data_IF_861345159923
#
_entry.id   IF_861345159923
#
_cell.length_a   1.000
_cell.length_b   1.000
_cell.length_c   1.000
_cell.angle_alpha   90.00
_cell.angle_beta   90.00
_cell.angle_gamma   90.00
#
_symmetry.space_group_name_H-M   'P 1'
#
loop_
_entity.id
_entity.type
_entity.pdbx_description
1 polymer ?
#
# COMPACT_ATOMS: atom_id res chain seq x y z
N UNK A 1 37.01 -4.54 -72.62
CA UNK A 1 37.97 -3.79 -71.93
C UNK A 1 37.48 -3.63 -70.26
N UNK A 2 37.85 -4.24 -69.11
CA UNK A 2 37.29 -4.34 -68.01
C UNK A 2 37.19 -3.13 -67.07
N UNK A 3 35.53 -2.77 -66.40
CA UNK A 3 35.71 -1.88 -65.67
C UNK A 3 35.52 -2.41 -64.57
N UNK A 4 36.27 -1.89 -63.34
CA UNK A 4 36.24 -2.31 -61.86
C UNK A 4 35.20 -1.62 -61.07
N UNK A 5 34.39 -2.62 -60.72
CA UNK A 5 33.47 -1.99 -59.05
C UNK A 5 34.06 -2.19 -58.62
N UNK A 6 34.29 -0.96 -57.37
CA UNK A 6 34.85 -0.89 -56.28
C UNK A 6 33.78 -0.85 -55.52
N UNK A 7 33.01 -1.88 -54.30
CA UNK A 7 32.28 -1.72 -53.20
C UNK A 7 33.31 -1.11 -52.15
N UNK A 8 33.11 0.09 -51.48
CA UNK A 8 33.17 0.55 -50.25
C UNK A 8 31.95 -0.27 -49.10
N UNK A 9 32.57 -1.15 -48.58
CA UNK A 9 32.10 -1.74 -47.18
C UNK A 9 32.42 -0.55 -45.87
N UNK A 10 31.41 0.09 -45.56
CA UNK A 10 31.10 1.00 -44.14
C UNK A 10 31.09 0.44 -43.29
N UNK A 11 32.29 -0.25 -42.59
CA UNK A 11 31.85 -0.98 -40.77
C UNK A 11 31.29 0.25 -39.89
N UNK A 12 30.37 0.47 -39.69
CA UNK A 12 29.59 0.91 -38.28
C UNK A 12 30.05 0.49 -37.21
N UNK A 13 31.18 0.47 -36.50
CA UNK A 13 31.82 0.20 -35.16
C UNK A 13 31.08 1.35 -34.28
N UNK A 14 29.65 0.96 -34.14
CA UNK A 14 29.00 1.21 -32.88
C UNK A 14 29.80 1.22 -31.34
N UNK A 15 30.97 2.22 -31.20
CA UNK A 15 31.10 2.21 -29.74
C UNK A 15 30.03 2.32 -28.50
N UNK A 16 29.00 2.20 -28.20
CA UNK A 16 28.28 2.00 -27.13
C UNK A 16 28.82 2.17 -26.20
N UNK A 17 29.59 3.12 -25.84
CA UNK A 17 30.25 4.30 -24.33
C UNK A 17 29.42 2.88 -23.68
N UNK A 18 30.00 2.22 -22.30
CA UNK A 18 29.09 1.57 -21.45
C UNK A 18 28.23 3.17 -20.78
N UNK A 19 27.17 3.30 -20.54
CA UNK A 19 26.54 4.51 -19.74
C UNK A 19 26.98 3.93 -18.17
N UNK A 20 27.28 4.29 -17.38
CA UNK A 20 27.84 4.88 -15.77
C UNK A 20 26.29 4.93 -15.29
N UNK A 21 25.58 4.01 -15.86
CA UNK A 21 24.11 4.28 -14.70
C UNK A 21 24.55 3.41 -13.34
N UNK A 22 24.98 4.35 -12.27
CA UNK A 22 24.89 3.95 -11.10
C UNK A 22 23.72 3.21 -10.56
N UNK A 23 24.38 1.93 -10.36
CA UNK A 23 23.09 0.36 -10.16
C UNK A 23 22.53 1.14 -8.85
N UNK A 24 21.36 1.84 -9.40
CA UNK A 24 20.67 1.99 -7.84
C UNK A 24 20.40 0.93 -7.10
N UNK A 25 20.61 1.26 -5.79
CA UNK A 25 20.92 0.12 -4.52
C UNK A 25 19.00 -0.21 -4.06
N UNK A 26 19.14 -1.34 -4.49
CA UNK A 26 17.18 -2.06 -4.62
C UNK A 26 17.32 -1.67 -2.50
N UNK A 27 15.94 -1.15 -2.53
CA UNK A 27 15.56 -0.70 -1.01
C UNK A 27 14.03 -0.87 -0.78
N UNK A 28 13.99 -1.03 0.48
CA UNK A 28 12.18 -0.89 1.03
C UNK A 28 12.43 0.45 1.70
N UNK A 29 11.42 0.59 1.38
CA UNK A 29 11.12 2.07 1.60
C UNK A 29 9.72 1.63 2.94
N UNK A 30 10.01 1.99 4.06
CA UNK A 30 8.98 1.89 5.22
C UNK A 30 8.50 3.57 5.60
N UNK A 31 6.79 3.36 5.82
CA UNK A 31 6.43 4.88 6.37
C UNK A 31 5.78 3.96 7.84
N UNK A 32 6.67 4.79 9.09
CA UNK A 32 6.04 3.60 10.47
C UNK A 32 5.60 5.15 11.12
N UNK A 33 4.71 4.71 11.85
CA UNK A 33 3.85 5.99 12.86
C UNK A 33 4.28 6.52 13.90
N UNK A 34 5.44 6.29 14.37
CA UNK A 34 6.49 6.61 15.49
C UNK A 34 6.09 6.55 16.76
N UNK A 35 5.38 5.48 17.00
CA UNK A 35 4.68 4.95 18.67
C UNK A 35 5.80 4.44 19.48
N UNK A 36 5.44 5.41 20.53
CA UNK A 36 5.74 4.37 21.89
C UNK A 36 5.22 4.37 22.41
N UNK A 37 5.06 3.55 23.65
CA UNK A 37 4.15 2.95 24.90
C UNK A 37 3.07 3.91 25.30
N UNK A 38 2.12 3.36 25.75
CA UNK A 38 0.96 3.97 26.32
C UNK A 38 1.65 4.35 28.22
N UNK A 39 2.16 3.22 28.24
CA UNK A 39 2.68 2.87 29.51
C UNK A 39 3.99 3.05 30.29
N UNK A 40 5.09 2.15 29.38
CA UNK A 40 6.34 2.11 29.82
C UNK A 40 7.43 3.59 28.90
N UNK A 41 8.34 3.89 29.38
CA UNK A 41 9.34 4.90 28.21
C UNK A 41 9.74 4.46 27.45
N UNK A 42 9.34 4.14 26.54
CA UNK A 42 9.97 3.68 25.33
C UNK A 42 10.46 5.35 24.54
N UNK A 43 11.16 5.45 23.92
CA UNK A 43 11.45 6.86 23.45
C UNK A 43 10.40 7.09 22.18
N UNK A 44 9.39 8.31 22.09
CA UNK A 44 8.19 8.59 21.20
C UNK A 44 9.82 9.05 20.37
N UNK A 45 9.56 8.20 19.27
CA UNK A 45 9.97 8.69 17.88
C UNK A 45 8.79 9.34 17.04
N UNK A 46 9.74 10.32 15.93
CA UNK A 46 8.37 11.06 15.10
C UNK A 46 7.97 9.96 13.97
N UNK A 47 6.31 9.84 13.43
CA UNK A 47 6.23 9.58 12.22
C UNK A 47 7.34 9.44 11.34
N UNK A 48 7.91 8.34 10.80
CA UNK A 48 9.32 8.44 9.48
C UNK A 48 9.33 7.78 8.33
N UNK A 49 9.38 7.78 7.30
CA UNK A 49 9.93 7.30 6.24
C UNK A 49 11.71 6.75 6.34
N UNK A 50 11.80 5.45 6.66
CA UNK A 50 13.31 5.06 6.31
C UNK A 50 13.06 4.05 5.36
N UNK A 51 14.39 4.05 4.86
CA UNK A 51 15.02 3.26 3.66
C UNK A 51 15.69 2.29 4.38
N UNK A 52 16.33 0.85 4.01
CA UNK A 52 16.92 -0.62 4.43
C UNK A 52 17.28 -1.07 2.85
N UNK A 53 17.67 -2.07 3.18
CA UNK A 53 18.02 -2.63 2.01
C UNK A 53 17.15 -3.70 1.40
N UNK A 54 17.24 -4.42 0.71
CA UNK A 54 15.96 -5.35 0.46
C UNK A 54 16.09 -6.67 1.11
N UNK A 55 17.07 -6.57 1.93
CA UNK A 55 17.21 -8.06 3.04
C UNK A 55 17.15 -7.08 4.57
N UNK A 56 16.26 -5.57 4.56
CA UNK A 56 15.83 -5.33 5.73
C UNK A 56 16.91 -4.46 7.44
N UNK A 57 18.22 -5.12 6.34
CA UNK A 57 19.40 -4.07 6.94
C UNK A 57 19.61 -2.71 6.72
N UNK A 58 20.52 -2.12 7.49
CA UNK A 58 21.08 -0.76 7.23
C UNK A 58 19.81 0.14 7.45
N UNK A 59 19.14 0.54 8.15
CA UNK A 59 17.89 1.43 8.21
C UNK A 59 18.59 2.45 8.39
N UNK A 60 17.91 3.49 7.62
CA UNK A 60 18.44 5.04 7.17
C UNK A 60 17.19 5.83 7.68
N UNK A 61 16.78 6.96 8.42
CA UNK A 61 15.74 7.68 8.72
C UNK A 61 15.44 8.67 7.20
N UNK A 62 15.10 8.43 6.61
CA UNK A 62 15.19 10.02 5.50
C UNK A 62 13.97 10.90 5.62
N UNK A 63 12.71 10.37 6.32
CA UNK A 63 12.15 11.66 6.87
C UNK A 63 11.52 11.64 8.09
N UNK A 64 11.48 12.82 8.51
CA UNK A 64 10.23 12.85 9.89
C UNK A 64 9.21 13.85 9.67
N UNK A 65 8.40 13.48 10.14
CA UNK A 65 7.26 14.23 10.20
C UNK A 65 6.58 14.57 11.62
N UNK A 66 5.42 15.66 11.79
CA UNK A 66 5.07 16.13 13.23
C UNK A 66 6.12 16.74 13.59
N UNK A 67 5.95 17.86 14.53
CA UNK A 67 6.81 18.63 16.18
C UNK A 67 8.24 17.80 16.68
N UNK A 68 8.99 18.35 17.13
CA UNK A 68 10.21 18.39 17.98
C UNK A 68 9.70 17.62 19.20
N UNK A 69 10.13 16.78 19.62
CA UNK A 69 9.95 16.35 21.18
C UNK A 69 10.87 17.54 22.00
N UNK A 70 10.50 17.47 23.39
CA UNK A 70 11.73 18.19 23.89
C UNK A 70 11.27 17.79 25.44
N UNK A 71 12.46 18.16 26.05
CA UNK A 71 12.23 17.73 27.69
C UNK A 71 11.14 17.34 28.54
N UNK A 72 10.38 18.54 28.24
CA UNK A 72 9.01 19.04 29.07
C UNK A 72 7.84 18.89 28.32
N UNK A 73 7.98 18.50 26.90
CA UNK A 73 6.83 18.32 26.19
C UNK A 73 7.12 17.56 24.92
N UNK A 74 6.93 16.02 25.32
CA UNK A 74 6.88 14.76 24.31
C UNK A 74 5.46 14.90 23.17
N UNK A 75 5.92 15.56 22.29
CA UNK A 75 4.66 15.38 20.98
C UNK A 75 4.44 14.21 20.65
N UNK A 76 3.25 14.14 19.90
CA UNK A 76 2.93 12.81 19.78
C UNK A 76 3.31 12.61 18.53
N UNK A 77 3.50 11.54 17.83
CA UNK A 77 3.69 10.88 16.24
C UNK A 77 2.12 11.35 15.92
N UNK A 78 2.23 12.36 14.62
CA UNK A 78 1.08 12.46 13.76
C UNK A 78 0.26 11.70 12.92
N UNK A 79 0.78 10.41 13.26
CA UNK A 79 0.85 8.87 12.92
C UNK A 79 0.51 8.71 11.36
N UNK A 80 0.71 7.89 11.11
CA UNK A 80 0.80 7.09 9.40
C UNK A 80 -0.24 6.07 8.88
N UNK A 81 -0.48 6.12 7.50
CA UNK A 81 -1.50 5.26 7.21
C UNK A 81 -1.53 4.39 5.93
N UNK A 82 -0.52 5.18 4.89
CA UNK A 82 -0.61 4.41 3.90
C UNK A 82 0.73 5.06 3.02
N UNK A 83 1.74 4.47 2.62
CA UNK A 83 2.91 5.18 1.63
C UNK A 83 2.62 4.49 0.22
N UNK A 84 3.08 5.37 -1.20
CA UNK A 84 2.86 5.21 -2.28
C UNK A 84 3.98 5.66 -3.19
N UNK A 85 4.86 5.11 -3.98
CA UNK A 85 6.34 5.89 -4.74
C UNK A 85 5.46 5.95 -6.26
N UNK A 86 6.15 7.15 -6.07
CA UNK A 86 5.89 7.34 -8.06
C UNK A 86 7.81 6.93 -8.72
N UNK A 87 7.79 6.23 -9.51
CA UNK A 87 8.95 6.03 -10.09
C UNK A 87 9.78 7.64 -10.65
N UNK A 88 8.98 8.06 -11.75
CA UNK A 88 8.99 8.77 -12.90
C UNK A 88 9.14 10.46 -12.17
N UNK A 89 9.04 10.57 -10.92
CA UNK A 89 9.51 11.99 -10.12
C UNK A 89 10.19 11.63 -9.23
N UNK A 90 10.94 9.98 -8.87
CA UNK A 90 11.56 9.60 -7.72
C UNK A 90 11.18 10.05 -6.07
N UNK A 91 9.49 10.03 -5.79
CA UNK A 91 8.73 10.83 -4.97
C UNK A 91 8.08 9.47 -4.28
N UNK A 92 7.69 9.83 -3.15
CA UNK A 92 7.46 9.53 -1.75
C UNK A 92 5.91 9.81 -1.78
N UNK A 93 4.75 9.17 -1.47
CA UNK A 93 3.84 10.06 -1.05
C UNK A 93 3.15 9.41 0.33
N UNK A 94 3.22 10.33 1.74
CA UNK A 94 2.84 9.34 2.68
C UNK A 94 1.69 10.20 3.25
N UNK A 95 0.43 9.19 3.37
CA UNK A 95 -0.88 9.34 4.08
C UNK A 95 -0.13 9.65 5.59
N UNK A 96 -0.77 10.55 6.39
CA UNK A 96 -0.28 11.21 7.35
C UNK A 96 -1.55 11.63 8.21
N UNK A 97 -1.71 12.01 9.67
CA UNK A 97 -2.35 12.86 10.63
C UNK A 97 -2.40 14.46 9.73
N UNK A 98 -1.75 14.82 9.07
CA UNK A 98 -1.39 15.99 8.96
C UNK A 98 -1.85 15.98 6.91
N UNK A 99 -2.64 15.20 6.74
CA UNK A 99 -2.79 14.66 5.09
C UNK A 99 -1.73 13.98 4.35
N UNK A 100 -1.54 14.35 2.94
CA UNK A 100 -0.74 13.73 2.26
C UNK A 100 0.64 14.60 2.09
N UNK A 101 1.62 13.85 2.49
CA UNK A 101 2.60 14.08 2.77
C UNK A 101 3.76 14.22 1.65
N UNK A 102 4.58 14.16 0.36
CA UNK A 102 5.72 14.39 -0.42
C UNK A 102 6.61 14.91 -0.16
N UNK A 103 7.52 13.50 -0.60
CA UNK A 103 9.00 13.85 -0.04
C UNK A 103 10.04 12.85 -1.23
N UNK A 104 11.20 13.81 -1.57
CA UNK A 104 12.04 13.09 -2.43
C UNK A 104 12.51 11.63 -1.71
N UNK A 105 12.56 10.76 -2.92
CA UNK A 105 13.21 9.37 -2.76
C UNK A 105 14.69 9.25 -1.60
N UNK A 106 14.83 10.65 -1.94
CA UNK A 106 16.58 10.55 -0.54
C UNK A 106 15.97 11.15 0.57
N UNK A 107 14.93 11.76 0.92
CA UNK A 107 14.46 12.17 2.45
C UNK A 107 13.93 13.80 1.90
N UNK A 108 14.74 14.58 0.84
CA UNK A 108 14.78 15.92 0.95
C UNK A 108 13.47 15.97 0.36
N UNK A 109 13.44 18.11 0.24
CA UNK A 109 11.73 18.48 -0.34
C UNK A 109 10.27 17.53 0.23
N UNK A 110 10.71 17.42 1.57
CA UNK A 110 9.47 16.89 2.56
C UNK A 110 8.47 18.20 2.47
N UNK A 111 7.16 17.88 1.62
CA UNK A 111 6.46 19.10 1.93
C UNK A 111 4.87 18.35 1.93
N UNK A 112 3.68 19.05 3.06
CA UNK A 112 2.10 18.74 2.83
C UNK A 112 2.04 19.25 1.76
N UNK A 113 1.55 18.12 0.48
CA UNK A 113 0.97 19.17 -0.39
C UNK A 113 -0.77 19.04 -0.74
N UNK A 114 -1.32 18.27 0.56
CA UNK A 114 -2.66 18.12 0.62
C UNK A 114 -3.29 18.17 2.12
N UNK A 115 -4.24 18.40 2.59
CA UNK A 115 -4.63 18.79 3.53
C UNK A 115 -6.15 18.65 3.34
N UNK A 116 -6.97 17.03 3.45
CA UNK A 116 -8.14 17.57 3.71
C UNK A 116 -8.92 17.33 5.03
N UNK A 117 -9.00 18.73 5.11
CA UNK A 117 -9.44 19.37 6.23
C UNK A 117 -10.40 20.30 5.88
N UNK A 118 -11.75 20.16 5.13
CA UNK A 118 -13.19 20.27 5.33
C UNK A 118 -13.70 20.12 6.91
N UNK A 119 -13.24 20.54 8.03
CA UNK A 119 -13.79 20.25 9.45
C UNK A 119 -12.81 19.41 9.91
N UNK A 120 -11.86 19.20 9.66
CA UNK A 120 -11.07 18.33 10.20
C UNK A 120 -11.01 16.98 11.04
N UNK A 121 -12.02 16.09 9.63
CA UNK A 121 -12.67 15.00 9.83
C UNK A 121 -11.86 14.28 8.52
N UNK A 122 -11.32 14.40 7.82
CA UNK A 122 -10.54 13.63 6.79
C UNK A 122 -9.43 12.62 6.89
N UNK A 123 -9.59 11.63 7.14
CA UNK A 123 -8.47 10.84 7.70
C UNK A 123 -8.34 10.12 6.19
N UNK A 124 -7.43 10.51 5.86
CA UNK A 124 -7.00 9.76 4.12
C UNK A 124 -6.48 8.36 4.72
N UNK A 125 -7.08 6.72 3.93
CA UNK A 125 -6.49 5.77 4.46
C UNK A 125 -5.54 5.05 3.76
N UNK A 126 -5.41 5.12 2.17
CA UNK A 126 -4.67 4.43 1.06
C UNK A 126 -4.35 5.79 -0.08
N UNK A 127 -3.27 5.40 -0.48
CA UNK A 127 -2.69 6.00 -1.33
C UNK A 127 -2.19 4.93 -2.64
N UNK A 128 -2.50 5.48 -3.99
CA UNK A 128 -1.91 4.77 -4.99
C UNK A 128 -1.48 5.92 -5.95
N UNK A 129 -0.31 6.07 -6.83
CA UNK A 129 0.22 6.72 -7.92
C UNK A 129 0.15 6.29 -8.99
N UNK A 130 -0.83 7.08 -9.75
CA UNK A 130 -1.30 7.07 -11.61
C UNK A 130 -0.41 7.60 -12.20
N UNK A 131 0.68 6.80 -12.76
CA UNK A 131 1.87 7.36 -13.74
C UNK A 131 1.63 8.06 -14.59
N UNK A 132 0.52 7.44 -15.63
CA UNK A 132 0.32 7.99 -17.25
C UNK A 132 -0.79 9.43 -16.81
N UNK A 133 -1.73 9.51 -15.50
CA UNK A 133 -2.22 10.67 -15.43
C UNK A 133 -1.96 11.37 -14.11
N UNK A 134 -0.24 11.15 -13.98
CA UNK A 134 0.50 11.82 -12.81
C UNK A 134 -0.75 12.50 -11.88
N UNK A 135 -1.03 11.46 -11.73
CA UNK A 135 -2.59 11.68 -10.39
C UNK A 135 -2.05 10.90 -9.15
N UNK A 136 -2.80 11.31 -8.36
CA UNK A 136 -2.42 10.22 -6.42
C UNK A 136 -3.87 10.27 -6.23
N UNK A 137 -4.38 9.02 -6.20
CA UNK A 137 -5.35 8.47 -5.81
C UNK A 137 -5.66 8.15 -3.84
N UNK A 138 -6.57 8.84 -3.84
CA UNK A 138 -6.65 8.45 -2.11
C UNK A 138 -8.00 8.54 -1.74
N UNK A 139 -7.77 7.45 -0.65
CA UNK A 139 -9.47 7.29 0.07
C UNK A 139 -9.40 7.62 1.40
N UNK A 140 -10.63 8.76 1.57
CA UNK A 140 -11.25 9.00 2.70
C UNK A 140 -11.79 8.14 3.94
N UNK A 141 -11.33 8.06 5.08
CA UNK A 141 -12.29 7.09 5.87
C UNK A 141 -13.73 7.40 6.42
N UNK A 142 -14.53 8.66 6.84
CA UNK A 142 -15.29 9.52 7.21
C UNK A 142 -16.14 10.02 6.14
N UNK A 143 -15.88 10.29 5.12
CA UNK A 143 -16.55 10.80 3.84
C UNK A 143 -17.04 9.34 2.95
N UNK A 144 -15.73 7.94 2.83
CA UNK A 144 -16.13 7.20 2.34
C UNK A 144 -15.76 7.56 1.12
N UNK A 145 -15.41 8.17 0.53
CA UNK A 145 -14.60 9.16 -0.92
C UNK A 145 -13.25 8.36 -1.63
N UNK A 146 -13.09 7.89 -2.94
CA UNK A 146 -12.01 7.90 -3.59
C UNK A 146 -11.97 9.20 -4.54
N UNK A 147 -10.65 10.07 -4.09
CA UNK A 147 -10.60 11.13 -4.87
C UNK A 147 -9.12 10.98 -5.97
N UNK A 148 -8.83 11.65 -6.31
CA UNK A 148 -8.06 11.68 -6.95
C UNK A 148 -7.23 13.19 -6.91
N UNK A 149 -6.06 13.69 -7.04
CA UNK A 149 -5.25 15.28 -7.06
C UNK A 149 -4.31 15.01 -8.18
N UNK A 150 -3.33 15.81 -8.78
CA UNK A 150 -1.94 15.96 -9.04
C UNK A 150 -1.07 15.94 -8.21
N UNK A 151 -0.21 15.46 -8.66
CA UNK A 151 1.30 15.10 -7.80
C UNK A 151 1.85 16.17 -6.60
N UNK A 152 0.97 17.58 -6.55
CA UNK A 152 1.48 18.47 -6.24
C UNK A 152 0.42 18.86 -5.35
N UNK A 153 -1.05 18.21 -5.30
CA UNK A 153 -2.02 18.01 -4.35
C UNK A 153 -3.09 18.85 -5.19
N UNK A 154 -2.99 19.70 -5.95
CA UNK A 154 -4.04 20.49 -7.30
C UNK A 154 -4.77 19.62 -7.70
N UNK A 155 -5.94 20.32 -8.06
CA UNK A 155 -6.99 19.61 -8.92
C UNK A 155 -7.52 18.76 -8.41
N UNK A 156 -8.04 18.55 -7.25
CA UNK A 156 -9.29 17.51 -6.06
C UNK A 156 -9.86 17.28 -6.98
N UNK A 157 -10.59 15.92 -7.58
CA UNK A 157 -11.49 15.47 -7.70
C UNK A 157 -12.27 14.23 -7.02
N UNK A 158 -13.47 14.16 -6.91
CA UNK A 158 -14.12 13.18 -6.43
C UNK A 158 -14.25 11.88 -7.59
N UNK A 159 -13.52 10.91 -7.52
CA UNK A 159 -13.97 10.19 -8.04
C UNK A 159 -14.93 8.91 -7.94
N UNK A 160 -15.13 8.58 -6.54
CA UNK A 160 -16.08 7.44 -6.18
C UNK A 160 -16.57 7.57 -4.97
N UNK A 161 -18.12 7.78 -4.33
CA UNK A 161 -18.79 7.40 -3.27
C UNK A 161 -18.62 5.97 -2.98
N UNK A 162 -17.84 5.25 -2.17
CA UNK A 162 -17.37 3.78 -1.47
C UNK A 162 -19.20 3.63 -0.42
N UNK A 163 -19.04 4.26 0.35
CA UNK A 163 -20.16 4.75 1.05
C UNK A 163 -21.25 4.14 0.72
N UNK A 164 -22.38 4.49 -0.64
CA UNK A 164 -23.80 4.16 -0.75
C UNK A 164 -24.25 4.74 0.15
N UNK A 165 -24.20 5.72 0.90
CA UNK A 165 -25.03 6.78 1.80
C UNK A 165 -23.79 7.49 3.01
N UNK A 166 -24.02 8.43 3.26
CA UNK A 166 -23.61 9.05 4.31
C UNK A 166 -24.01 8.76 5.63
N UNK A 167 -23.43 8.73 6.43
CA UNK A 167 -23.92 8.61 7.84
C UNK A 167 -24.35 9.68 8.75
N UNK A 168 -25.66 10.00 7.87
CA UNK A 168 -26.17 11.86 8.68
C UNK A 168 -26.95 11.31 9.81
N UNK A 169 -27.17 10.28 10.25
CA UNK A 169 -28.16 9.50 11.32
C UNK A 169 -27.75 9.65 13.16
N UNK A 170 -26.21 10.37 13.13
CA UNK A 170 -25.78 10.68 14.36
C UNK A 170 -24.92 12.24 13.86
N UNK A 171 -25.44 12.85 14.91
CA UNK A 171 -24.59 14.69 14.45
C UNK A 171 -23.41 14.24 14.48
N UNK A 172 -22.98 15.49 14.05
CA UNK A 172 -21.35 15.72 13.47
C UNK A 172 -19.93 14.12 14.66
N UNK A 173 -20.29 13.09 14.23
CA UNK A 173 -19.84 12.34 15.72
C UNK A 173 -18.52 11.59 14.97
N UNK A 174 -17.80 11.23 16.00
CA UNK A 174 -16.22 10.32 15.39
C UNK A 174 -16.72 8.77 14.23
N UNK A 175 -17.56 8.99 13.68
CA UNK A 175 -18.33 7.61 13.08
C UNK A 175 -18.00 7.71 11.77
N UNK A 176 -17.16 6.27 11.51
CA UNK A 176 -16.57 6.37 9.70
C UNK A 176 -18.30 5.98 8.77
N UNK A 177 -17.38 6.67 7.67
CA UNK A 177 -18.60 6.21 6.39
C UNK A 177 -19.29 4.35 6.97
N UNK A 178 -20.19 4.36 6.33
CA UNK A 178 -21.00 2.64 6.43
C UNK A 178 -19.80 1.93 5.08
N UNK A 179 -19.02 2.40 3.95
CA UNK A 179 -17.70 1.72 3.73
C UNK A 179 -16.88 2.70 3.24
N UNK A 180 -15.21 2.45 3.57
CA UNK A 180 -14.58 3.58 3.13
C UNK A 180 -13.34 2.73 2.48
N UNK A 181 -12.10 2.86 1.43
CA UNK A 181 -11.82 2.64 0.39
C UNK A 181 -10.30 2.63 1.23
N UNK A 182 -10.06 1.32 2.10
CA UNK A 182 -8.84 0.83 2.78
C UNK A 182 -7.74 0.43 1.67
N UNK A 183 -7.99 0.33 0.93
CA UNK A 183 -6.68 0.34 -0.39
C UNK A 183 -7.13 0.58 -2.07
N UNK A 184 -6.37 0.97 -2.49
CA UNK A 184 -6.71 1.62 -3.68
C UNK A 184 -6.05 0.98 -4.67
N UNK A 185 -6.29 0.08 -6.05
CA UNK A 185 -5.71 0.73 -7.19
C UNK A 185 -5.59 0.66 -8.33
N UNK A 186 -4.89 1.53 -9.44
CA UNK A 186 -5.40 1.88 -10.46
C UNK A 186 -4.42 1.18 -11.43
N UNK A 187 -5.93 0.51 -12.58
CA UNK A 187 -5.01 -0.26 -13.81
C UNK A 187 -5.35 0.53 -15.18
N UNK A 188 -3.81 1.81 -15.47
CA UNK A 188 -4.46 2.55 -16.19
C UNK A 188 -4.46 2.02 -17.94
N UNK A 189 -3.77 0.67 -17.50
CA UNK A 189 -4.06 0.00 -19.55
C UNK A 189 -5.11 -0.36 -19.35
N UNK A 190 -5.58 -0.99 -18.49
CA UNK A 190 -7.42 -1.58 -18.35
C UNK A 190 -8.20 -0.94 -18.36
N UNK A 191 -7.70 0.59 -17.83
CA UNK A 191 -9.14 1.86 -17.79
C UNK A 191 -9.78 1.32 -16.75
N UNK A 192 -9.41 0.65 -15.45
CA UNK A 192 -9.84 0.24 -14.50
C UNK A 192 -9.65 0.78 -12.85
N UNK A 193 -10.54 1.25 -12.16
CA UNK A 193 -9.92 1.83 -10.37
C UNK A 193 -10.72 0.33 -9.82
N UNK A 194 -9.96 0.15 -8.79
CA UNK A 194 -9.70 -1.12 -7.80
C UNK A 194 -9.73 -0.58 -6.96
N UNK A 195 -10.43 -0.95 -5.38
CA UNK A 195 -10.74 -0.82 -4.34
C UNK A 195 -11.03 -1.96 -3.36
N UNK A 196 -10.54 -1.79 -2.23
CA UNK A 196 -11.11 -2.51 -0.68
C UNK A 196 -12.35 -1.91 -0.13
N UNK A 197 -13.33 -2.43 -0.01
CA UNK A 197 -14.47 -1.53 0.73
C UNK A 197 -14.86 -2.05 2.05
N UNK A 198 -14.39 -1.35 3.73
CA UNK A 198 -14.14 -2.37 4.52
C UNK A 198 -15.00 -1.37 5.18
N UNK A 199 -16.11 -2.26 5.88
CA UNK A 199 -16.93 -1.95 6.83
C UNK A 199 -17.33 -2.69 8.09
N UNK A 200 -16.48 -3.50 8.61
CA UNK A 200 -16.91 -4.25 9.32
C UNK A 200 -16.08 -5.75 9.24
N UNK A 201 -16.63 -6.62 10.44
CA UNK A 201 -16.46 -8.00 9.79
C UNK A 201 -17.60 -8.56 9.09
N UNK A 202 -16.48 -9.73 8.09
CA UNK A 202 -17.77 -10.03 7.29
C UNK A 202 -18.66 -9.43 6.47
N UNK A 203 -18.15 -7.82 6.29
CA UNK A 203 -19.42 -6.84 5.18
C UNK A 203 -17.95 -5.93 4.59
N UNK A 204 -16.51 -7.13 4.18
CA UNK A 204 -16.22 -6.13 3.45
C UNK A 204 -16.08 -6.73 1.80
N UNK A 205 -15.74 -5.41 1.07
CA UNK A 205 -15.82 -6.21 -0.72
C UNK A 205 -14.46 -5.72 -0.91
N UNK A 206 -14.13 -6.37 -2.51
CA UNK A 206 -13.54 -6.12 -3.24
C UNK A 206 -14.20 -5.80 -4.10
N UNK A 207 -13.68 -4.20 -5.02
CA UNK A 207 -14.63 -3.53 -5.60
C UNK A 207 -14.17 -3.24 -7.14
N UNK A 208 -14.70 -2.97 -8.53
CA UNK A 208 -13.79 -2.57 -9.22
C UNK A 208 -14.98 -1.37 -10.36
N UNK A 209 -14.38 -0.40 -10.61
CA UNK A 209 -14.93 0.61 -12.14
C UNK A 209 -13.99 0.78 -13.22
N UNK A 210 -14.83 1.30 -14.10
CA UNK A 210 -14.07 1.58 -15.28
C UNK A 210 -13.93 3.29 -14.61
N UNK A 211 -12.44 3.68 -14.69
CA UNK A 211 -11.45 5.16 -14.78
C UNK A 211 -12.57 5.94 -15.15
N UNK A 212 -12.58 6.02 -15.98
CA UNK A 212 -13.67 7.27 -16.70
C UNK A 212 -15.07 7.32 -16.00
N UNK A 213 -15.47 8.39 -15.79
CA UNK A 213 -16.73 8.56 -14.77
C UNK A 213 -17.77 8.21 -15.72
N UNK A 214 -19.22 7.77 -16.01
CA UNK A 214 -20.05 7.73 -16.51
C UNK A 214 -21.25 7.95 -15.91
N UNK A 215 -22.86 8.28 -16.28
CA UNK A 215 -23.68 8.86 -15.39
C UNK A 215 -24.22 7.45 -14.91
N UNK A 216 -24.07 6.44 -15.29
CA UNK A 216 -24.25 5.21 -14.54
C UNK A 216 -23.62 4.65 -14.09
N UNK A 217 -23.67 3.64 -13.15
CA UNK A 217 -23.37 3.09 -11.98
C UNK A 217 -22.84 1.68 -12.74
N UNK A 218 -21.05 1.13 -12.98
CA UNK A 218 -20.49 0.72 -13.14
C UNK A 218 -19.81 -0.54 -12.73
N UNK A 219 -20.23 0.13 -11.21
CA UNK A 219 -19.16 -0.56 -10.39
C UNK A 219 -19.52 -2.32 -10.50
N UNK A 220 -18.62 -3.20 -10.39
CA UNK A 220 -18.77 -4.59 -10.19
C UNK A 220 -18.30 -4.82 -8.68
N UNK A 221 -19.13 -5.76 -7.98
CA UNK A 221 -18.27 -6.39 -6.66
C UNK A 221 -17.63 -7.96 -6.99
N UNK A 222 -16.63 -8.11 -6.85
CA UNK A 222 -15.63 -8.90 -7.14
C UNK A 222 -15.50 -9.98 -6.58
N UNK A 223 -15.53 -9.68 -5.02
CA UNK A 223 -15.05 -10.69 -3.60
C UNK A 223 -16.27 -9.97 -2.45
N UNK A 224 -16.97 -10.71 -2.13
CA UNK A 224 -17.94 -10.17 -0.56
C UNK A 224 -17.72 -10.89 0.71
N UNK A 225 -18.30 -10.93 1.80
CA UNK A 225 -17.84 -11.47 3.33
C UNK A 225 -16.75 -11.52 3.47
N UNK A 226 -15.76 -10.61 3.12
CA UNK A 226 -14.34 -10.59 3.84
C UNK A 226 -14.23 -9.70 4.67
N UNK A 227 -13.20 -9.48 5.86
CA UNK A 227 -12.69 -8.85 6.64
C UNK A 227 -11.90 -8.11 6.80
N UNK A 228 -12.48 -7.06 7.18
CA UNK A 228 -11.62 -5.64 7.04
C UNK A 228 -10.55 -5.25 6.02
N UNK A 229 -11.06 -5.72 4.48
CA UNK A 229 -9.76 -5.87 3.80
C UNK A 229 -9.00 -4.23 3.34
N UNK A 230 -8.23 -4.36 3.53
CA UNK A 230 -6.72 -3.30 3.28
C UNK A 230 -6.13 -3.18 1.99
N UNK A 231 -5.15 -2.70 2.03
CA UNK A 231 -3.91 -2.52 1.06
C UNK A 231 -4.60 -3.62 -0.69
N UNK A 232 -4.56 -3.33 -1.32
CA UNK A 232 -4.61 -3.67 -2.85
C UNK A 232 -3.97 -3.90 -3.47
N UNK A 233 -3.03 -4.78 -4.36
CA UNK A 233 -1.96 -4.58 -5.31
C UNK A 233 -2.46 -5.15 -6.60
N UNK A 234 -2.09 -4.69 -7.43
CA UNK A 234 -2.02 -5.32 -8.97
C UNK A 234 -0.40 -5.32 -9.35
N UNK A 235 0.22 -7.34 -9.61
CA UNK A 235 0.95 -7.36 -9.72
C UNK A 235 0.80 -8.66 -10.96
N UNK A 236 1.11 -7.76 -12.28
CA UNK A 236 1.06 -8.77 -13.15
C UNK A 236 -0.17 -8.50 -13.74
N UNK A 237 -0.80 -9.74 -13.88
CA UNK A 237 -2.53 -10.12 -14.28
C UNK A 237 -3.21 -10.50 -12.93
N UNK A 238 -2.66 -10.52 -11.96
CA UNK A 238 -2.80 -10.73 -10.36
C UNK A 238 -3.61 -9.68 -9.49
N UNK A 239 -4.74 -9.84 -8.70
CA UNK A 239 -5.31 -8.84 -8.28
C UNK A 239 -4.67 -9.37 -6.54
N UNK A 240 -4.37 -9.09 -5.48
CA UNK A 240 -3.94 -9.09 -4.20
C UNK A 240 -4.51 -8.38 -3.23
N UNK A 241 -4.90 -8.65 -2.51
CA UNK A 241 -4.95 -7.88 -1.08
C UNK A 241 -4.86 -8.43 0.50
N UNK A 242 -4.50 -7.49 1.31
CA UNK A 242 -4.06 -7.46 2.67
C UNK A 242 -5.92 -7.48 3.30
N UNK A 243 -6.05 -8.76 4.07
CA UNK A 243 -6.98 -9.09 4.72
C UNK A 243 -7.06 -9.30 6.11
N UNK A 244 -7.33 -8.46 7.30
CA UNK A 244 -7.39 -8.76 8.71
C UNK A 244 -8.56 -8.66 9.30
N UNK A 245 -9.06 -9.35 10.71
CA UNK A 245 -9.75 -9.27 11.39
C UNK A 245 -9.99 -7.93 11.83
N UNK A 246 -11.32 -7.68 12.42
CA UNK A 246 -11.40 -6.05 12.69
C UNK A 246 -10.32 -5.97 14.61
N UNK A 247 -10.77 -7.28 15.38
CA UNK A 247 -10.04 -7.15 16.35
C UNK A 247 -8.19 -7.58 16.35
N UNK A 248 -7.59 -7.33 17.19
CA UNK A 248 -6.24 -7.49 16.98
C UNK A 248 -5.38 -8.52 17.48
N UNK A 249 -6.68 -9.55 17.39
CA UNK A 249 -6.24 -11.08 17.16
C UNK A 249 -7.12 -12.40 16.78
N UNK A 250 -7.29 -11.00 15.44
CA UNK A 250 -8.28 -12.04 14.70
C UNK A 250 -7.30 -12.10 13.59
N UNK A 251 -7.19 -13.38 12.66
CA UNK A 251 -6.41 -13.76 11.45
C UNK A 251 -6.07 -12.48 10.49
N UNK A 252 -5.15 -12.55 9.75
CA UNK A 252 -4.58 -11.78 8.89
C UNK A 252 -3.90 -12.98 7.58
N UNK A 253 -4.36 -12.16 6.28
CA UNK A 253 -3.89 -13.35 5.18
C UNK A 253 -3.50 -11.89 4.54
N UNK A 254 -2.39 -12.44 3.16
CA UNK A 254 -2.91 -11.83 2.32
C UNK A 254 -3.25 -12.69 1.23
N UNK A 255 -4.32 -12.48 0.22
CA UNK A 255 -5.47 -13.42 -0.80
C UNK A 255 -5.23 -12.67 -2.07
N UNK A 256 -5.38 -13.52 -2.72
CA UNK A 256 -5.83 -12.65 -4.50
C UNK A 256 -6.96 -13.56 -5.10
N UNK A 257 -7.32 -12.55 -6.52
CA UNK A 257 -8.27 -13.03 -7.52
C UNK A 257 -7.72 -13.84 -8.25
N UNK A 258 -8.49 -15.78 -7.83
CA UNK A 258 -8.20 -16.64 -8.66
C UNK A 258 -8.80 -16.28 -9.93
N UNK A 259 -8.58 -15.46 -10.92
CA UNK A 259 -8.91 -14.86 -12.17
C UNK A 259 -8.21 -13.81 -12.48
N UNK A 260 -7.27 -14.33 -13.86
CA UNK A 260 -6.75 -13.16 -14.36
C UNK A 260 -7.12 -12.02 -14.95
N UNK A 261 -7.21 -10.73 -14.29
CA UNK A 261 -7.66 -9.64 -14.93
C UNK A 261 -8.40 -8.89 -15.86
N UNK A 262 -7.70 -9.71 -16.94
CA UNK A 262 -8.01 -9.97 -18.26
C UNK A 262 -9.05 -10.86 -18.53
N UNK A 263 -9.76 -11.27 -18.27
CA UNK A 263 -10.58 -12.97 -18.20
C UNK A 263 -11.91 -12.06 -17.44
N UNK A 264 -12.15 -11.08 -16.32
CA UNK A 264 -13.22 -10.12 -16.00
C UNK A 264 -13.97 -9.66 -16.80
N UNK A 265 -15.46 -9.86 -17.12
CA UNK A 265 -15.87 -9.52 -17.76
C UNK A 265 -16.18 -8.04 -17.68
N UNK A 266 -16.80 -6.94 -18.92
CA UNK A 266 -16.99 -6.06 -18.56
C UNK A 266 -18.33 -5.39 -17.93
N UNK A 267 -18.01 -4.37 -16.75
CA UNK A 267 -19.52 -4.00 -15.97
C UNK A 267 -20.73 -3.80 -17.31
N UNK A 268 -21.81 -4.16 -16.82
CA UNK A 268 -23.06 -4.49 -17.57
C UNK A 268 -23.36 -2.84 -16.70
N UNK A 269 -24.30 -1.88 -17.63
CA UNK A 269 -24.81 -0.71 -17.29
C UNK A 269 -25.83 -1.07 -15.89
N UNK A 270 -25.83 -0.72 -14.82
CA UNK A 270 -26.64 -0.90 -13.93
C UNK A 270 -27.50 0.36 -13.51
N UNK A 271 -28.57 0.47 -13.07
CA UNK A 271 -29.20 1.43 -12.38
C UNK A 271 -29.68 1.61 -11.24
N UNK A 272 -29.50 0.38 -10.56
CA UNK A 272 -29.99 0.04 -9.26
C UNK A 272 -29.26 -0.37 -8.06
N UNK A 273 -28.16 -1.50 -8.32
CA UNK A 273 -27.30 -1.87 -7.78
C UNK A 273 -26.18 -2.51 -7.94
N UNK A 274 -24.55 -2.44 -7.67
CA UNK A 274 -23.56 -2.91 -8.25
C UNK A 274 -23.67 -4.38 -8.39
N UNK A 275 -23.32 -4.71 -9.59
CA UNK A 275 -23.35 -6.08 -10.31
C UNK A 275 -22.42 -6.93 -9.47
N UNK A 276 -22.73 -8.03 -8.81
CA UNK A 276 -22.16 -9.34 -8.36
C UNK A 276 -21.73 -9.77 -8.91
N UNK A 277 -20.13 -10.10 -8.89
CA UNK A 277 -19.76 -11.14 -9.99
C UNK A 277 -19.26 -12.74 -9.27
N UNK A 278 -19.00 -12.26 -7.98
CA UNK A 278 -18.47 -13.37 -7.06
C UNK A 278 -17.44 -14.10 -7.02
N UNK A 279 -16.24 -13.79 -7.60
CA UNK A 279 -15.35 -14.52 -8.16
C UNK A 279 -14.34 -15.33 -6.97
N UNK A 280 -13.99 -16.35 -7.68
CA UNK A 280 -13.39 -17.36 -6.58
C UNK A 280 -11.47 -16.59 -6.02
N UNK A 281 -11.34 -16.83 -5.03
CA UNK A 281 -10.26 -16.23 -4.34
C UNK A 281 -9.13 -17.75 -3.95
N UNK A 282 -7.72 -17.31 -3.82
CA UNK A 282 -7.00 -17.96 -2.55
C UNK A 282 -6.44 -17.02 -1.76
N UNK A 283 -5.94 -17.94 -1.15
CA UNK A 283 -5.11 -17.72 -0.12
C UNK A 283 -3.48 -17.40 -0.05
N UNK A 284 -2.12 -16.10 -0.12
CA UNK A 284 -1.09 -16.49 -0.46
C UNK A 284 -0.27 -16.65 0.65
N UNK A 285 -0.66 -15.43 1.66
CA UNK A 285 -0.08 -15.81 2.64
C UNK A 285 -1.48 -16.09 4.08
N UNK A 286 -1.43 -16.55 5.26
CA UNK A 286 -1.80 -16.77 6.39
C UNK A 286 -1.45 -16.41 7.30
N UNK A 287 -1.86 -16.28 8.61
CA UNK A 287 -1.10 -16.02 9.92
C UNK A 287 -1.08 -17.61 10.46
N UNK A 288 -2.43 -18.44 10.23
CA UNK A 288 -2.41 -19.99 10.54
C UNK A 288 -1.13 -20.45 9.62
N UNK A 289 -0.53 -20.28 8.99
CA UNK A 289 0.58 -20.77 7.68
C UNK A 289 2.48 -21.17 8.52
N UNK A 290 2.32 -20.02 9.77
CA UNK A 290 3.61 -20.03 10.92
C UNK A 290 3.65 -19.40 11.86
N UNK A 291 4.20 -19.87 12.77
CA UNK A 291 4.33 -18.99 14.14
C UNK A 291 4.99 -17.72 14.33
N UNK A 292 5.54 -16.85 13.10
CA UNK A 292 5.98 -15.67 13.11
C UNK A 292 5.08 -14.28 13.94
N UNK A 293 3.30 -14.81 13.23
CA UNK A 293 2.18 -14.04 13.22
C UNK A 293 1.85 -13.82 15.21
N UNK A 294 2.55 -14.89 15.85
CA UNK A 294 2.53 -14.87 17.24
C UNK A 294 3.49 -14.75 17.84
N UNK A 295 3.68 -13.60 18.75
CA UNK A 295 4.19 -13.10 19.33
C UNK A 295 3.73 -12.91 20.97
N UNK A 296 4.70 -12.50 21.76
CA UNK A 296 4.11 -12.44 23.36
C UNK A 296 5.10 -11.19 23.22
N UNK A 297 3.96 -9.87 24.47
CA UNK A 297 4.65 -8.73 24.60
C UNK A 297 5.47 -8.71 25.81
N UNK A 298 6.12 -7.18 26.62
CA UNK A 298 6.66 -7.32 27.58
C UNK A 298 6.12 -7.50 28.46
N UNK A 299 4.68 -7.67 28.71
CA UNK A 299 3.47 -8.14 30.18
C UNK A 299 3.46 -9.80 30.11
N UNK A 300 4.02 -10.49 28.67
CA UNK A 300 4.07 -11.68 28.60
C UNK A 300 2.71 -12.65 27.41
N UNK A 301 1.54 -10.94 26.96
CA UNK A 301 0.59 -11.20 26.45
C UNK A 301 0.79 -11.71 25.16
N UNK A 302 0.13 -13.01 25.07
CA UNK A 302 0.11 -13.08 23.45
C UNK A 302 -0.79 -12.21 22.71
N UNK A 303 0.30 -11.69 21.45
CA UNK A 303 -0.05 -11.23 20.53
C UNK A 303 -0.33 -11.98 19.22
N UNK A 304 -1.23 -11.65 18.18
CA UNK A 304 -1.81 -11.60 17.05
C UNK A 304 -0.87 -10.60 16.04
N UNK A 305 0.43 -10.54 15.04
CA UNK A 305 0.53 -9.87 14.24
C UNK A 305 -0.48 -9.56 13.04
N UNK A 306 -0.64 -7.97 12.66
CA UNK A 306 -1.47 -8.12 11.49
C UNK A 306 -0.70 -7.51 10.51
N UNK A 307 -1.19 -7.70 9.36
CA UNK A 307 -0.44 -7.59 7.91
C UNK A 307 -0.77 -5.64 7.60
N UNK A 308 -0.22 -4.85 8.13
CA UNK A 308 -0.82 -3.65 7.59
C UNK A 308 -0.08 -3.19 6.16
N UNK A 309 1.23 -3.66 5.44
CA UNK A 309 1.26 -3.49 3.81
C UNK A 309 2.23 -4.22 3.31
N UNK A 310 2.15 -4.73 2.05
CA UNK A 310 2.78 -5.77 1.53
C UNK A 310 3.28 -4.95 0.26
N UNK A 311 4.71 -5.31 -0.53
CA UNK A 311 4.77 -5.50 -2.01
C UNK A 311 5.43 -6.43 -2.77
N UNK A 312 5.18 -6.87 -3.47
CA UNK A 312 5.59 -8.00 -4.07
C UNK A 312 6.46 -7.83 -5.68
N UNK A 313 7.81 -8.02 -5.57
CA UNK A 313 8.58 -7.64 -7.08
C UNK A 313 8.17 -9.12 -7.87
N UNK A 314 7.90 -8.79 -8.87
CA UNK A 314 7.72 -9.88 -10.07
C UNK A 314 9.39 -9.72 -10.60
N UNK A 315 9.96 -10.51 -10.60
CA UNK A 315 11.39 -10.81 -11.47
C UNK A 315 11.12 -11.99 -12.70
N UNK A 316 12.19 -11.75 -13.34
CA UNK A 316 12.08 -12.65 -14.94
C UNK A 316 11.79 -14.64 -14.09
N UNK A 317 12.62 -14.79 -12.86
CA UNK A 317 12.46 -16.00 -12.50
C UNK A 317 12.31 -16.01 -11.15
N UNK A 318 11.79 -15.32 -10.49
CA UNK A 318 11.54 -15.58 -9.10
C UNK A 318 10.72 -14.20 -8.24
N UNK A 319 9.71 -14.45 -7.96
CA UNK A 319 8.73 -13.58 -7.22
C UNK A 319 9.04 -13.81 -5.99
N UNK A 320 9.27 -12.20 -5.31
CA UNK A 320 9.73 -12.06 -3.76
C UNK A 320 8.92 -11.00 -3.45
N UNK A 321 8.44 -11.64 -1.96
CA UNK A 321 7.15 -10.52 -1.05
C UNK A 321 7.67 -10.35 -0.52
N UNK A 322 7.12 -9.14 0.35
CA UNK A 322 7.68 -8.50 1.36
C UNK A 322 6.38 -8.01 1.80
N UNK A 323 6.46 -8.29 3.45
CA UNK A 323 5.08 -7.37 4.12
C UNK A 323 5.81 -7.13 5.35
N UNK A 324 5.05 -6.26 5.99
CA UNK A 324 4.89 -5.59 7.47
C UNK A 324 3.52 -6.05 8.14
N UNK A 325 4.21 -6.27 9.60
CA UNK A 325 3.12 -6.63 10.29
C UNK A 325 3.51 -6.17 11.39
N UNK A 326 2.53 -5.77 12.24
CA UNK A 326 2.47 -5.01 13.48
C UNK A 326 1.49 -5.67 14.50
N UNK A 327 1.80 -5.63 15.67
CA UNK A 327 1.04 -6.12 17.06
C UNK A 327 0.37 -5.11 17.49
N UNK A 328 -1.08 -5.39 17.71
CA UNK A 328 -2.30 -4.44 18.51
C UNK A 328 -2.24 -4.58 19.74
N UNK A 329 -1.45 -5.08 20.42
CA UNK A 329 -1.62 -4.90 21.85
C UNK A 329 -1.07 -3.28 22.91
N UNK A 330 -0.70 -3.38 23.98
CA UNK A 330 -0.42 -2.34 24.57
C UNK A 330 1.10 -1.86 24.08
N UNK A 331 1.95 -2.50 23.87
CA UNK A 331 3.37 -2.29 22.77
C UNK A 331 3.07 -2.91 21.61
N UNK A 332 2.79 -1.74 20.76
CA UNK A 332 2.72 -1.36 19.37
C UNK A 332 4.50 -2.24 18.86
N UNK A 333 4.83 -2.79 18.32
CA UNK A 333 5.88 -3.37 17.50
C UNK A 333 5.40 -4.06 16.06
N UNK A 334 6.63 -3.98 15.12
CA UNK A 334 6.45 -4.76 14.32
C UNK A 334 7.36 -5.31 13.57
N UNK A 335 7.22 -5.87 12.57
CA UNK A 335 8.49 -7.16 11.61
C UNK A 335 8.36 -7.04 10.08
N UNK A 336 9.61 -6.64 9.28
CA UNK A 336 9.82 -6.62 8.01
C UNK A 336 9.89 -8.32 8.00
N UNK A 337 9.05 -8.91 7.14
CA UNK A 337 8.96 -10.16 6.87
C UNK A 337 9.00 -10.52 4.99
N UNK A 338 9.78 -11.41 4.54
CA UNK A 338 10.45 -11.41 3.27
C UNK A 338 9.31 -13.35 3.05
N UNK A 339 8.97 -13.76 1.96
CA UNK A 339 8.33 -14.93 1.56
C UNK A 339 8.93 -15.18 0.40
N UNK A 340 9.84 -16.36 0.39
CA UNK A 340 10.28 -17.04 -0.63
C UNK A 340 9.28 -18.42 -1.05
N UNK A 341 8.66 -18.57 -2.30
CA UNK A 341 8.24 -19.47 -3.10
C UNK A 341 9.73 -20.36 -3.65
N UNK A 342 9.70 -21.62 -2.65
CA UNK A 342 10.71 -22.82 -3.18
C UNK A 342 10.63 -23.64 -4.32
N UNK A 343 10.63 -23.32 -5.65
CA UNK A 343 10.34 -24.24 -7.09
C UNK A 343 9.23 -24.45 -7.04
N UNK A 344 9.00 -25.28 -8.02
CA UNK A 344 8.06 -25.81 -8.95
C UNK A 344 7.98 -27.48 -8.51
N UNK A 345 7.38 -27.45 -7.56
CA UNK A 345 7.00 -29.25 -6.87
C UNK A 345 5.90 -29.28 -5.86
N UNK A 346 5.06 -30.15 -5.53
CA UNK A 346 4.01 -30.27 -4.96
C UNK A 346 4.30 -30.61 -3.59
N UNK A 347 5.59 -29.34 -2.76
CA UNK A 347 5.57 -30.04 -0.93
C UNK A 347 5.82 -28.69 -0.04
N UNK A 348 6.72 -27.66 -1.20
CA UNK A 348 7.16 -26.75 -0.25
C UNK A 348 6.28 -25.43 -0.17
N UNK A 349 5.80 -25.58 0.77
CA UNK A 349 4.86 -24.34 1.13
C UNK A 349 5.88 -23.06 0.82
N UNK A 350 4.98 -21.34 1.25
CA UNK A 350 6.26 -20.21 1.35
C UNK A 350 7.15 -20.24 2.67
N UNK A 351 8.24 -20.39 2.45
CA UNK A 351 9.36 -19.95 3.44
C UNK A 351 9.47 -18.79 4.08
N UNK A 352 9.00 -18.11 5.28
CA UNK A 352 8.89 -16.73 5.39
C UNK A 352 10.26 -16.73 6.57
N UNK A 353 10.93 -15.82 5.93
CA UNK A 353 12.02 -14.86 6.59
C UNK A 353 11.82 -13.37 7.37
N UNK A 354 12.16 -13.23 8.53
CA UNK A 354 12.26 -11.97 8.95
C UNK A 354 13.05 -11.51 9.20
N UNK A 355 13.05 -10.14 8.37
CA UNK A 355 14.20 -9.38 7.78
C UNK A 355 14.40 -8.46 8.99
N UNK A 356 13.71 -7.96 9.44
CA UNK A 356 13.80 -7.01 10.75
C UNK A 356 13.23 -6.74 11.80
N UNK A 357 13.44 -7.12 12.72
CA UNK A 357 12.22 -6.82 13.92
C UNK A 357 12.65 -5.73 14.76
N UNK A 358 13.40 -5.20 15.27
CA UNK A 358 14.20 -3.93 15.45
C UNK A 358 13.51 -2.71 15.73
N UNK A 359 12.95 -2.64 16.46
CA UNK A 359 11.51 -1.30 16.45
C UNK A 359 12.32 0.33 16.47
N UNK A 360 13.85 0.10 16.37
CA UNK A 360 14.60 1.57 16.19
C UNK A 360 14.84 1.52 14.77
N UNK A 361 14.83 0.19 14.37
CA UNK A 361 15.15 0.29 12.79
C UNK A 361 14.03 0.40 11.70
N UNK A 362 12.26 -0.01 12.50
CA UNK A 362 11.24 -0.34 11.10
C UNK A 362 10.56 0.56 12.17
N UNK A 363 10.36 0.63 13.13
CA UNK A 363 9.41 1.41 13.84
C UNK A 363 8.27 1.02 14.40
N UNK A 364 6.65 1.17 13.67
CA UNK A 364 5.74 0.68 13.82
C UNK A 364 5.09 0.77 12.46
N UNK A 365 5.36 -0.20 11.52
CA UNK A 365 5.06 -0.22 9.84
C UNK A 365 3.89 -0.31 9.56
N UNK A 366 3.26 1.38 8.87
CA UNK A 366 1.85 0.76 8.15
C UNK A 366 1.84 1.03 6.53
N UNK A 367 3.16 1.33 6.17
CA UNK A 367 3.40 1.65 4.43
C UNK A 367 4.83 0.84 4.18
N UNK A 368 4.75 0.18 3.07
CA UNK A 368 6.04 -0.54 2.33
C UNK A 368 5.68 -0.43 1.11
N UNK A 369 6.89 -0.20 0.30
CA UNK A 369 7.44 -0.14 -0.89
C UNK A 369 8.73 -0.52 -1.40
N UNK A 370 8.70 -1.02 -2.52
CA UNK A 370 10.05 -1.73 -2.89
C UNK A 370 10.69 -0.41 -4.03
N UNK A 371 11.68 -0.21 -4.35
CA UNK A 371 12.36 0.91 -5.11
C UNK A 371 13.59 0.16 -5.66
N UNK A 372 13.63 0.58 -7.16
CA UNK A 372 14.91 -0.46 -8.16
C UNK A 372 15.15 0.69 -8.83
#
# INVERSE_FOLDING_TARGET
>A
MLALFVLIAISHISCALPSNETKRTESLIILDTGVGHRSTPVTRWRTSIRSLTNRGANSTVLAQFGPESNATFLQEPINGYSLAYSPSTSSLFSATGQGIVRTSLDGTESKVILTDHDGGMGQIMSLFVAEKDKKIYFGTLYEGLIKKANFDGTDIEVVRNVSQGLNYGIAPSYAPACFYPNGIAVDEERGFLYWSAAKGDNDGSIRRAPLQLSDQDHTQILVTGINMPGQIRIVGDSLLWAERGRWNNLPTAIKYLDRNLNRIPAPLPSSTAPALLALPTGTLVSSAQNKLFFEKDYTGEQQMLSIQSFVMYHGDVESTLWFVVQSSGRTVFGKLVEVHWRGSGDSRGPAFEVLNSNTTDIGVPVGLEYVR
#
